data_IF_104123603317
#
_entry.id   IF_104123603317
#
_cell.length_a   1.000
_cell.length_b   1.000
_cell.length_c   1.000
_cell.angle_alpha   90.00
_cell.angle_beta   90.00
_cell.angle_gamma   90.00
#
_symmetry.space_group_name_H-M   'P 1'
#
loop_
_entity.id
_entity.type
_entity.pdbx_description
1 polymer ?
#
# COMPACT_ATOMS: atom_id res chain seq x y z
N UNK A 1 24.62 -27.43 48.61
CA UNK A 1 24.10 -26.42 48.38
C UNK A 1 24.34 -25.89 47.15
N UNK A 2 26.03 -25.21 46.54
CA UNK A 2 25.87 -24.96 45.19
C UNK A 2 25.97 -26.02 44.06
N UNK A 3 25.45 -27.27 43.97
CA UNK A 3 24.99 -28.05 42.93
C UNK A 3 24.09 -28.42 42.83
N UNK A 4 23.02 -27.99 43.94
CA UNK A 4 21.55 -27.75 43.94
C UNK A 4 20.92 -26.71 43.20
N UNK A 5 21.82 -25.19 43.23
CA UNK A 5 21.62 -23.73 42.51
C UNK A 5 21.62 -23.78 41.47
N UNK A 6 22.73 -24.89 41.05
CA UNK A 6 23.12 -24.92 39.25
C UNK A 6 22.22 -26.33 38.81
N UNK A 7 21.36 -26.58 39.27
CA UNK A 7 19.95 -27.82 38.60
C UNK A 7 18.69 -26.96 38.71
N UNK A 8 18.66 -25.91 39.76
CA UNK A 8 17.91 -25.04 39.81
C UNK A 8 17.76 -24.09 38.47
N UNK A 9 18.88 -23.48 38.09
CA UNK A 9 19.11 -22.62 36.93
C UNK A 9 18.82 -23.64 35.75
N UNK A 10 19.43 -24.73 35.46
CA UNK A 10 19.36 -25.30 34.36
C UNK A 10 17.91 -25.78 34.13
N UNK A 11 16.88 -25.66 35.30
CA UNK A 11 15.70 -26.18 35.10
C UNK A 11 14.66 -24.76 34.55
N UNK A 12 14.64 -23.88 35.41
CA UNK A 12 14.66 -22.52 34.80
C UNK A 12 14.93 -21.98 33.40
N UNK A 13 16.05 -22.35 32.82
CA UNK A 13 16.40 -22.30 31.14
C UNK A 13 15.96 -23.08 30.42
N UNK A 14 15.35 -24.36 31.11
CA UNK A 14 15.00 -25.67 29.68
C UNK A 14 12.54 -24.71 29.52
N UNK A 15 12.82 -23.93 31.02
CA UNK A 15 11.03 -23.36 30.67
C UNK A 15 11.11 -22.47 29.79
N UNK A 16 12.06 -21.37 29.34
CA UNK A 16 11.95 -20.28 28.51
C UNK A 16 12.14 -20.80 27.04
N UNK A 17 11.61 -22.26 27.11
CA UNK A 17 11.59 -22.35 25.15
C UNK A 17 10.34 -21.43 24.98
N UNK A 18 10.03 -20.42 24.71
CA UNK A 18 9.11 -19.48 24.12
C UNK A 18 8.30 -20.53 23.35
N UNK A 19 7.11 -20.99 23.34
CA UNK A 19 6.33 -20.95 22.24
C UNK A 19 5.84 -20.16 21.50
N UNK A 20 6.77 -20.14 20.12
CA UNK A 20 6.44 -19.83 19.08
C UNK A 20 5.62 -20.63 17.85
N UNK A 21 4.08 -19.51 18.77
CA UNK A 21 2.56 -19.93 18.73
C UNK A 21 3.03 -18.73 17.59
N UNK A 22 2.52 -19.24 16.41
CA UNK A 22 2.30 -18.87 14.80
C UNK A 22 1.35 -18.51 15.13
N UNK A 23 0.96 -16.90 15.56
CA UNK A 23 -0.58 -16.47 15.85
C UNK A 23 -1.14 -15.98 14.67
N UNK A 24 -2.24 -17.68 13.99
CA UNK A 24 -3.24 -16.71 13.20
C UNK A 24 -3.38 -15.99 13.30
N UNK A 25 -2.97 -15.04 12.18
CA UNK A 25 -3.69 -13.52 11.76
C UNK A 25 -4.12 -13.84 10.74
N UNK A 26 -5.77 -12.50 11.05
CA UNK A 26 -6.86 -12.43 9.84
C UNK A 26 -6.64 -10.94 9.37
N UNK A 27 -6.07 -10.29 8.35
CA UNK A 27 -6.18 -9.21 7.61
C UNK A 27 -7.07 -9.04 6.77
N UNK A 28 -7.32 -7.45 6.22
CA UNK A 28 -7.86 -7.16 5.47
C UNK A 28 -6.94 -5.80 4.65
N UNK A 29 -7.04 -6.11 3.37
CA UNK A 29 -5.76 -5.43 2.61
C UNK A 29 -7.14 -5.19 1.31
N UNK A 30 -6.45 -3.23 1.26
CA UNK A 30 -7.45 -2.73 -0.09
C UNK A 30 -6.20 -1.50 -0.98
N UNK A 31 -6.02 -0.79 -1.51
CA UNK A 31 -5.13 0.43 -2.08
C UNK A 31 -5.89 1.44 -1.04
N UNK A 32 -5.14 2.35 -0.68
CA UNK A 32 -5.31 3.70 0.31
C UNK A 32 -6.49 4.67 -0.62
N UNK A 33 -6.22 4.21 -1.79
CA UNK A 33 -7.35 5.75 -2.65
C UNK A 33 -7.24 5.07 -4.13
N UNK A 34 -7.95 5.41 -4.58
CA UNK A 34 -8.59 5.08 -6.18
C UNK A 34 -9.15 5.95 -6.02
N UNK A 35 -9.56 6.09 -7.71
CA UNK A 35 -10.48 7.42 -8.76
C UNK A 35 -12.02 6.33 -8.94
N UNK A 36 -13.14 7.86 -9.09
CA UNK A 36 -14.43 7.23 -9.04
C UNK A 36 -14.48 6.41 -10.90
N UNK A 37 -14.54 4.91 -10.56
CA UNK A 37 -14.83 4.16 -12.07
C UNK A 37 -13.67 3.01 -11.87
N UNK A 38 -13.11 3.81 -11.29
CA UNK A 38 -11.61 2.27 -11.01
C UNK A 38 -12.08 1.27 -10.31
N UNK A 39 -11.39 -0.12 -11.08
CA UNK A 39 -11.47 -1.10 -10.13
C UNK A 39 -10.43 -1.86 -9.46
N UNK A 40 -10.55 -1.79 -8.18
CA UNK A 40 -9.72 -2.66 -7.19
C UNK A 40 -10.08 -3.57 -6.54
N UNK A 41 -8.76 -4.31 -5.76
CA UNK A 41 -8.51 -5.49 -5.10
C UNK A 41 -8.93 -5.46 -3.44
N UNK A 42 -10.23 -5.96 -3.04
CA UNK A 42 -10.25 -6.27 -1.44
C UNK A 42 -9.66 -7.76 -0.72
N UNK A 43 -8.36 -7.96 -0.14
CA UNK A 43 -7.96 -9.33 0.02
C UNK A 43 -8.48 -8.95 1.31
N UNK A 44 -8.85 -10.20 2.05
CA UNK A 44 -8.72 -10.92 3.52
C UNK A 44 -7.94 -12.14 3.27
N UNK A 45 -6.49 -12.15 4.48
CA UNK A 45 -6.00 -13.03 4.33
C UNK A 45 -6.06 -13.97 5.67
N UNK A 46 -6.10 -14.85 5.83
CA UNK A 46 -5.64 -15.72 7.37
C UNK A 46 -4.84 -16.66 6.94
N UNK A 47 -3.66 -16.51 7.70
CA UNK A 47 -2.46 -17.20 7.72
C UNK A 47 -2.47 -18.80 8.89
N UNK A 48 -3.58 -19.80 8.29
CA UNK A 48 -3.80 -20.90 8.51
C UNK A 48 -4.65 -21.67 6.84
N UNK A 49 -4.87 -22.97 7.25
CA UNK A 49 -5.48 -23.87 6.32
C UNK A 49 -6.94 -24.15 6.63
N UNK A 50 -7.60 -24.13 8.22
CA UNK A 50 -8.55 -24.58 8.63
C UNK A 50 -9.53 -23.64 9.06
N UNK A 51 -10.04 -23.16 7.90
CA UNK A 51 -10.82 -21.74 7.85
C UNK A 51 -12.43 -22.21 7.09
N UNK A 52 -13.19 -21.85 8.53
CA UNK A 52 -14.30 -21.72 7.69
C UNK A 52 -15.32 -20.72 8.24
N UNK A 53 -16.52 -20.71 7.91
CA UNK A 53 -17.46 -19.84 7.86
C UNK A 53 -17.26 -18.08 7.90
N UNK A 54 -16.39 -17.92 6.85
CA UNK A 54 -16.29 -16.91 6.35
C UNK A 54 -17.11 -15.80 5.88
N UNK A 55 -17.44 -14.53 6.03
CA UNK A 55 -18.50 -13.79 6.03
C UNK A 55 -17.70 -12.48 5.89
N UNK A 56 -18.52 -11.93 4.74
CA UNK A 56 -18.07 -10.49 4.00
C UNK A 56 -18.79 -9.44 5.23
N UNK A 57 -18.36 -8.17 5.60
CA UNK A 57 -19.08 -7.28 6.14
C UNK A 57 -20.09 -6.75 5.05
N UNK A 58 -20.43 -5.71 5.19
CA UNK A 58 -21.54 -5.17 4.10
C UNK A 58 -20.42 -4.07 3.95
N UNK A 59 -20.33 -4.32 2.43
CA UNK A 59 -19.15 -3.27 1.48
C UNK A 59 -19.97 -2.25 0.89
N UNK A 60 -20.67 -0.97 1.64
CA UNK A 60 -20.77 0.29 1.13
C UNK A 60 -20.46 1.52 0.27
N UNK A 61 -20.79 2.17 -0.68
CA UNK A 61 -19.97 2.97 -1.90
C UNK A 61 -19.32 2.36 -3.15
N UNK A 62 -19.21 0.90 -2.92
CA UNK A 62 -18.48 0.53 -4.13
C UNK A 62 -19.56 -0.79 -4.60
N UNK A 63 -19.15 -1.00 -5.85
CA UNK A 63 -20.01 -2.24 -6.81
C UNK A 63 -19.03 -3.26 -6.76
N UNK A 64 -19.15 -4.16 -6.10
CA UNK A 64 -18.95 -5.75 -6.19
C UNK A 64 -18.96 -6.57 -7.41
N UNK A 65 -18.42 -6.39 -7.95
CA UNK A 65 -17.86 -6.71 -9.63
C UNK A 65 -17.53 -8.38 -9.60
N UNK A 66 -17.02 -9.15 -8.87
CA UNK A 66 -16.10 -10.02 -8.35
C UNK A 66 -16.43 -10.53 -6.88
N UNK A 67 -16.43 -11.79 -6.66
CA UNK A 67 -16.23 -12.30 -5.25
C UNK A 67 -17.13 -12.72 -4.73
N UNK A 68 -16.62 -13.94 -3.10
CA UNK A 68 -15.50 -13.99 -3.07
C UNK A 68 -14.97 -15.05 -3.66
N UNK A 69 -13.21 -14.83 -4.23
CA UNK A 69 -12.58 -15.81 -5.12
C UNK A 69 -11.68 -16.49 -3.68
N UNK A 70 -11.99 -17.80 -3.63
CA UNK A 70 -10.95 -18.28 -2.89
C UNK A 70 -9.55 -18.70 -3.30
N UNK A 71 -8.29 -18.25 -2.97
CA UNK A 71 -7.08 -18.60 -3.15
C UNK A 71 -6.19 -19.59 -2.13
N UNK A 72 -5.47 -20.48 -1.97
CA UNK A 72 -4.49 -21.01 -1.10
C UNK A 72 -3.39 -20.99 -1.59
N UNK A 73 -2.31 -20.76 -0.33
CA UNK A 73 -0.89 -20.53 -0.71
C UNK A 73 -0.48 -21.37 0.02
N UNK A 74 0.72 -21.89 0.24
CA UNK A 74 1.70 -22.55 1.11
C UNK A 74 3.10 -22.69 0.66
N UNK A 75 3.77 -21.97 1.54
CA UNK A 75 5.72 -22.17 1.46
C UNK A 75 6.19 -22.49 2.24
N UNK A 76 6.87 -22.95 1.73
CA UNK A 76 8.06 -24.31 3.31
C UNK A 76 9.54 -23.96 3.01
N UNK A 77 9.79 -23.17 3.36
CA UNK A 77 11.09 -22.94 3.80
C UNK A 77 12.04 -23.35 5.32
N UNK A 78 13.41 -24.16 4.78
CA UNK A 78 14.42 -24.71 5.04
C UNK A 78 15.61 -24.02 5.93
N UNK A 79 15.65 -23.53 6.84
CA UNK A 79 17.03 -22.64 7.60
C UNK A 79 17.59 -23.51 8.56
N UNK A 80 18.76 -23.54 8.09
CA UNK A 80 19.71 -24.40 8.73
C UNK A 80 19.22 -25.73 9.64
N UNK A 81 18.48 -27.05 8.74
CA UNK A 81 17.80 -27.92 9.33
C UNK A 81 16.40 -27.92 9.65
N UNK A 82 15.75 -26.64 10.36
CA UNK A 82 14.55 -26.44 10.43
C UNK A 82 13.89 -25.92 9.32
N UNK A 83 12.62 -26.99 9.32
CA UNK A 83 11.49 -26.55 8.71
C UNK A 83 9.99 -25.59 8.34
N UNK A 84 10.05 -24.47 8.09
CA UNK A 84 8.86 -23.60 8.80
C UNK A 84 7.89 -23.94 7.48
N UNK A 85 6.49 -24.11 7.73
CA UNK A 85 5.92 -24.16 6.74
C UNK A 85 4.79 -23.15 6.91
N UNK A 86 4.59 -22.00 6.43
CA UNK A 86 3.53 -21.57 6.35
C UNK A 86 2.22 -21.31 4.92
N UNK A 87 0.94 -21.16 5.41
CA UNK A 87 -0.16 -21.51 4.67
C UNK A 87 -1.32 -20.36 4.99
N UNK A 88 -1.62 -19.93 4.20
CA UNK A 88 -2.64 -18.62 3.60
C UNK A 88 -3.62 -19.17 2.84
N UNK A 89 -5.27 -18.37 3.55
CA UNK A 89 -6.11 -18.40 2.48
C UNK A 89 -6.34 -17.11 2.50
N UNK A 90 -6.35 -16.50 0.97
CA UNK A 90 -6.77 -15.06 0.85
C UNK A 90 -8.26 -15.09 0.06
N UNK A 91 -9.44 -14.41 0.88
CA UNK A 91 -10.97 -13.99 0.01
C UNK A 91 -10.40 -12.73 -0.54
N UNK A 92 -10.72 -12.57 -2.22
CA UNK A 92 -10.97 -11.73 -2.95
C UNK A 92 -11.83 -11.30 -3.34
N UNK A 93 -12.10 -9.87 -3.46
CA UNK A 93 -13.37 -9.12 -4.08
C UNK A 93 -12.78 -8.43 -5.05
N UNK A 94 -13.43 -8.08 -6.02
CA UNK A 94 -13.20 -6.83 -7.56
C UNK A 94 -14.44 -6.05 -6.87
N UNK A 95 -13.83 -4.62 -6.80
CA UNK A 95 -14.89 -3.78 -6.23
C UNK A 95 -14.82 -2.76 -7.49
N UNK A 96 -15.79 -1.74 -7.74
CA UNK A 96 -15.20 -0.87 -8.56
C UNK A 96 -15.88 0.61 -7.43
N UNK A 97 -15.43 1.86 -7.87
CA UNK A 97 -15.46 2.82 -6.80
C UNK A 97 -16.88 3.61 -7.89
N UNK A 98 -17.94 4.17 -7.21
CA UNK A 98 -18.83 4.74 -7.80
C UNK A 98 -18.81 6.49 -7.52
N UNK A 99 -19.03 6.12 -6.07
CA UNK A 99 -18.81 7.66 -5.55
C UNK A 99 -18.00 8.23 -5.06
N UNK A 100 -16.98 9.48 -5.35
CA UNK A 100 -15.83 10.36 -4.40
C UNK A 100 -16.16 10.43 -3.15
N UNK A 101 -15.30 10.61 -2.46
CA UNK A 101 -15.64 10.37 -0.56
C UNK A 101 -14.58 9.52 0.04
N UNK A 102 -14.77 9.18 1.34
CA UNK A 102 -13.82 8.30 2.28
C UNK A 102 -14.74 7.37 2.87
N UNK A 103 -14.91 6.66 2.52
CA UNK A 103 -15.10 5.24 2.86
C UNK A 103 -14.33 4.15 3.76
N UNK A 104 -15.04 3.43 4.84
CA UNK A 104 -14.50 2.35 5.26
C UNK A 104 -15.56 1.33 5.40
N UNK A 105 -14.41 0.17 4.99
CA UNK A 105 -15.03 -0.61 5.24
C UNK A 105 -14.59 -1.70 6.29
N UNK A 106 -15.73 -2.46 6.57
CA UNK A 106 -15.43 -2.82 7.99
C UNK A 106 -14.93 -4.38 8.21
N UNK A 107 -14.67 -4.89 8.97
CA UNK A 107 -13.82 -6.20 9.09
C UNK A 107 -14.60 -7.16 9.08
N UNK A 108 -14.16 -8.11 7.90
CA UNK A 108 -14.41 -9.66 8.33
C UNK A 108 -14.47 -10.08 9.05
N UNK A 109 -15.35 -11.70 9.03
CA UNK A 109 -15.58 -12.70 9.99
C UNK A 109 -14.95 -13.75 9.68
N UNK A 110 -14.27 -14.69 10.43
CA UNK A 110 -14.03 -15.90 9.97
C UNK A 110 -13.50 -17.00 11.30
N UNK A 111 -13.69 -18.05 10.85
CA UNK A 111 -13.72 -19.09 12.03
C UNK A 111 -12.19 -19.80 11.71
N UNK A 112 -11.11 -19.73 12.21
CA UNK A 112 -10.15 -19.97 11.88
C UNK A 112 -9.24 -20.75 13.77
N UNK A 113 -9.14 -22.18 13.06
CA UNK A 113 -8.43 -23.08 14.10
C UNK A 113 -9.74 -23.52 14.91
N UNK A 114 -10.77 -23.16 14.58
CA UNK A 114 -11.87 -23.23 15.56
C UNK A 114 -12.36 -21.87 16.73
N UNK A 115 -11.15 -20.85 16.55
CA UNK A 115 -11.60 -19.43 17.15
C UNK A 115 -12.29 -18.58 16.36
N UNK A 116 -13.22 -17.52 16.64
CA UNK A 116 -13.97 -16.73 15.47
C UNK A 116 -13.28 -15.49 15.57
N UNK A 117 -12.45 -15.15 14.35
CA UNK A 117 -11.77 -13.70 14.34
C UNK A 117 -12.28 -13.01 13.37
N UNK A 118 -11.34 -11.75 13.74
CA UNK A 118 -12.32 -10.22 12.55
C UNK A 118 -11.38 -9.73 12.32
N UNK A 119 -11.12 -9.12 11.25
CA UNK A 119 -10.01 -8.78 10.40
C UNK A 119 -9.68 -7.32 10.92
N UNK A 120 -9.12 -6.33 10.51
CA UNK A 120 -8.89 -4.99 10.29
C UNK A 120 -10.24 -4.51 9.30
N UNK A 121 -10.23 -3.24 9.99
CA UNK A 121 -11.25 -2.13 8.65
C UNK A 121 -10.35 -2.04 7.70
N UNK A 122 -10.81 -1.32 6.69
CA UNK A 122 -9.83 -0.61 5.49
C UNK A 122 -10.62 0.52 5.70
N UNK A 123 -9.86 1.77 5.19
CA UNK A 123 -10.38 2.94 5.36
C UNK A 123 -9.99 3.38 3.46
N UNK A 124 -10.72 3.40 2.40
CA UNK A 124 -10.30 3.80 0.94
C UNK A 124 -10.61 5.37 0.86
N UNK A 125 -10.02 5.89 0.28
CA UNK A 125 -10.15 7.39 -0.62
C UNK A 125 -10.60 7.45 -2.04
N UNK A 126 -11.64 7.20 -2.33
CA UNK A 126 -12.42 7.89 -3.56
C UNK A 126 -11.90 9.00 -4.44
N UNK A 127 -11.35 9.77 -4.57
CA UNK A 127 -10.82 10.59 -6.13
C UNK A 127 -11.84 10.98 -7.19
N UNK A 128 -12.07 11.93 -7.29
CA UNK A 128 -12.87 12.23 -8.28
C UNK A 128 -12.03 11.77 -9.94
N UNK A 129 -12.83 11.50 -10.84
CA UNK A 129 -12.40 10.52 -11.75
C UNK A 129 -11.54 11.46 -13.06
N UNK A 130 -10.36 10.65 -13.36
CA UNK A 130 -9.13 11.54 -14.33
C UNK A 130 -9.84 12.32 -15.55
N UNK A 131 -9.87 13.84 -15.71
CA UNK A 131 -10.70 14.41 -16.71
C UNK A 131 -9.89 14.26 -17.77
N UNK A 132 -8.25 14.06 -17.67
CA UNK A 132 -7.61 14.37 -18.92
C UNK A 132 -8.16 12.71 -19.86
N UNK A 133 -8.65 11.43 -19.23
CA UNK A 133 -9.08 10.48 -19.64
C UNK A 133 -10.18 10.79 -20.54
N UNK A 134 -11.36 11.74 -20.00
CA UNK A 134 -12.72 12.06 -20.60
C UNK A 134 -12.57 12.98 -21.79
N UNK A 135 -11.38 13.65 -21.88
CA UNK A 135 -10.93 14.31 -23.51
C UNK A 135 -10.57 13.33 -24.77
N UNK A 136 -10.64 12.07 -24.67
CA UNK A 136 -9.54 10.97 -25.66
C UNK A 136 -10.81 10.20 -25.82
N UNK A 137 -12.23 9.78 -25.08
CA UNK A 137 -12.87 8.89 -25.43
C UNK A 137 -14.15 9.68 -26.78
N UNK A 138 -14.03 10.80 -26.90
CA UNK A 138 -14.53 11.36 -27.62
C UNK A 138 -14.64 11.11 -29.64
N UNK A 139 -14.63 10.40 -29.97
CA UNK A 139 -14.83 10.03 -31.44
C UNK A 139 -14.00 8.94 -32.24
N UNK A 140 -14.49 7.92 -32.67
CA UNK A 140 -13.90 6.82 -34.04
C UNK A 140 -13.87 5.89 -33.91
N UNK A 141 -14.97 5.33 -33.75
CA UNK A 141 -15.56 4.15 -34.79
C UNK A 141 -14.78 3.20 -35.45
N UNK A 142 -13.88 2.77 -35.17
CA UNK A 142 -12.88 1.52 -35.98
C UNK A 142 -12.06 0.36 -35.81
N UNK A 143 -13.24 -0.76 -35.93
CA UNK A 143 -12.70 -1.92 -36.24
C UNK A 143 -11.39 -2.23 -37.46
N UNK A 144 -10.22 -2.32 -36.65
CA UNK A 144 -9.55 -2.97 -37.85
C UNK A 144 -8.64 -3.71 -37.20
N UNK A 145 -8.33 -5.02 -37.29
CA UNK A 145 -7.54 -6.59 -37.17
C UNK A 145 -5.90 -6.44 -37.72
N UNK A 146 -5.26 -6.59 -36.60
CA UNK A 146 -4.26 -7.38 -37.33
C UNK A 146 -2.77 -6.09 -37.55
N UNK A 147 -1.90 -6.16 -37.37
CA UNK A 147 -0.09 -6.37 -36.79
C UNK A 147 0.99 -5.73 -36.52
N UNK A 148 1.66 -6.60 -35.26
CA UNK A 148 2.52 -6.78 -34.30
C UNK A 148 3.49 -5.63 -35.34
N UNK A 149 3.58 -4.41 -34.69
CA UNK A 149 5.13 -3.45 -35.09
C UNK A 149 5.26 -2.72 -33.81
N UNK A 150 6.56 -3.08 -32.99
CA UNK A 150 6.70 -2.73 -31.69
C UNK A 150 7.40 -1.77 -32.52
N UNK A 151 6.76 -0.39 -32.42
CA UNK A 151 7.06 1.36 -32.62
C UNK A 151 8.03 1.69 -31.31
N UNK A 152 8.85 1.52 -30.81
CA UNK A 152 9.33 2.28 -29.79
C UNK A 152 8.85 3.92 -29.93
N UNK A 153 7.75 3.75 -29.63
CA UNK A 153 7.73 5.30 -29.55
C UNK A 153 8.35 6.08 -28.41
N UNK A 154 9.57 7.09 -28.73
CA UNK A 154 10.09 7.64 -27.40
C UNK A 154 9.11 8.54 -26.40
N UNK A 155 7.86 8.08 -25.77
CA UNK A 155 6.80 9.23 -25.36
C UNK A 155 7.75 10.34 -24.85
N UNK A 156 7.77 11.30 -25.59
CA UNK A 156 8.54 12.66 -24.91
C UNK A 156 7.20 12.98 -23.28
N UNK A 157 8.14 12.80 -22.38
CA UNK A 157 7.95 12.88 -20.78
C UNK A 157 7.61 14.24 -20.79
N UNK A 158 6.05 14.91 -20.37
CA UNK A 158 6.00 16.15 -20.40
C UNK A 158 6.21 16.73 -18.77
N UNK A 159 6.29 18.14 -19.25
CA UNK A 159 6.45 18.83 -17.42
C UNK A 159 5.41 18.42 -16.77
N UNK A 160 3.86 18.12 -17.32
CA UNK A 160 2.46 17.18 -16.85
C UNK A 160 2.20 15.88 -16.68
N UNK A 161 3.35 15.17 -17.12
CA UNK A 161 3.47 13.71 -17.02
C UNK A 161 4.34 13.41 -15.56
N UNK A 162 5.30 14.72 -15.22
CA UNK A 162 6.30 14.16 -14.05
C UNK A 162 6.82 15.43 -13.53
N UNK A 163 6.28 15.20 -11.98
CA UNK A 163 7.13 17.27 -11.46
C UNK A 163 6.96 16.96 -10.15
N UNK A 164 7.87 17.43 -9.76
CA UNK A 164 8.27 17.81 -8.19
C UNK A 164 7.73 18.87 -7.65
N UNK A 165 6.40 18.63 -6.47
CA UNK A 165 6.15 19.86 -6.08
C UNK A 165 6.87 20.30 -4.83
N UNK A 166 7.02 21.22 -4.14
CA UNK A 166 7.73 21.72 -2.88
C UNK A 166 6.72 22.06 -1.98
N UNK A 167 6.59 21.82 -1.08
CA UNK A 167 5.25 21.82 -0.03
C UNK A 167 6.09 21.91 1.41
N UNK A 168 5.80 23.37 2.24
CA UNK A 168 6.20 23.62 3.56
C UNK A 168 5.11 23.49 4.47
N UNK A 169 5.56 23.11 5.74
CA UNK A 169 4.27 22.78 6.88
C UNK A 169 3.93 24.06 7.63
N UNK A 170 4.73 25.66 7.50
CA UNK A 170 4.02 26.90 7.57
C UNK A 170 4.54 27.98 6.20
N UNK A 171 3.25 28.32 6.22
CA UNK A 171 3.76 30.11 5.24
C UNK A 171 4.10 30.59 5.70
N UNK A 172 4.19 31.11 7.18
CA UNK A 172 5.02 31.74 8.00
C UNK A 172 5.35 31.55 8.97
N UNK A 173 6.48 31.84 9.21
CA UNK A 173 7.68 31.60 10.40
C UNK A 173 8.37 32.80 10.92
N UNK A 174 8.49 32.73 12.44
CA UNK A 174 9.54 33.69 13.10
C UNK A 174 10.98 33.01 12.58
N UNK A 175 11.92 34.52 12.95
CA UNK A 175 13.10 34.36 12.70
C UNK A 175 13.81 33.18 13.85
N UNK A 176 14.61 31.78 13.04
CA UNK A 176 15.21 31.01 14.14
C UNK A 176 14.07 29.54 14.69
N UNK A 177 12.72 29.76 13.81
CA UNK A 177 11.69 28.99 14.57
C UNK A 177 11.66 27.72 13.09
N UNK A 178 11.91 26.29 13.12
CA UNK A 178 11.76 25.41 12.44
C UNK A 178 10.46 25.17 11.08
N UNK A 179 10.95 25.09 10.13
CA UNK A 179 9.65 24.45 9.23
C UNK A 179 9.88 23.30 8.70
N UNK A 180 9.16 22.62 8.07
CA UNK A 180 9.63 21.26 7.05
C UNK A 180 9.02 21.60 5.31
N UNK A 181 9.81 21.50 4.64
CA UNK A 181 10.22 21.42 3.49
C UNK A 181 9.71 20.11 2.81
N UNK A 182 8.70 19.92 2.20
CA UNK A 182 8.97 17.94 1.67
C UNK A 182 9.09 18.45 0.51
N UNK A 183 9.65 18.18 -0.34
CA UNK A 183 9.84 17.81 -2.40
C UNK A 183 8.77 16.51 -2.76
N UNK A 184 8.20 16.06 -3.29
CA UNK A 184 7.24 15.71 -3.41
C UNK A 184 6.89 15.36 -4.91
N UNK A 185 7.19 13.92 -5.36
CA UNK A 185 6.86 13.68 -6.81
C UNK A 185 5.18 13.20 -7.21
N UNK A 186 5.15 13.98 -8.27
CA UNK A 186 4.35 13.89 -8.66
C UNK A 186 3.84 13.09 -10.38
N UNK A 187 3.30 11.89 -10.70
CA UNK A 187 3.76 11.09 -11.38
C UNK A 187 2.27 10.15 -12.28
N UNK A 188 2.31 10.24 -13.88
CA UNK A 188 1.56 9.34 -14.36
C UNK A 188 2.44 8.54 -15.64
N UNK A 189 4.04 8.49 -15.24
CA UNK A 189 4.74 7.27 -15.88
C UNK A 189 5.21 6.32 -14.64
N UNK A 190 5.45 5.22 -15.28
CA UNK A 190 5.94 4.59 -14.30
C UNK A 190 7.84 4.42 -14.47
N UNK A 191 7.93 5.46 -12.89
CA UNK A 191 9.38 5.23 -12.83
C UNK A 191 10.38 4.24 -12.21
N UNK A 192 11.69 4.22 -12.92
CA UNK A 192 12.63 3.53 -12.63
C UNK A 192 13.47 3.65 -11.46
N UNK A 193 13.95 4.93 -11.56
CA UNK A 193 14.64 5.55 -10.74
C UNK A 193 15.24 7.04 -10.66
N UNK A 194 15.88 7.76 -10.24
CA UNK A 194 15.69 9.38 -10.09
C UNK A 194 17.59 9.62 -10.21
N UNK A 195 18.04 10.05 -11.17
CA UNK A 195 19.55 10.00 -11.39
C UNK A 195 19.58 12.06 -11.15
N UNK A 196 21.31 12.18 -10.67
CA UNK A 196 21.46 13.59 -10.87
C UNK A 196 20.55 14.42 -10.80
N UNK A 197 19.20 14.35 -9.21
CA UNK A 197 18.43 15.86 -9.56
C UNK A 197 19.22 16.22 -8.17
N UNK A 198 19.33 17.79 -8.90
CA UNK A 198 20.14 18.38 -8.29
C UNK A 198 18.47 19.57 -7.13
N UNK A 199 18.84 20.04 -6.03
CA UNK A 199 17.98 20.54 -5.27
C UNK A 199 18.98 22.16 -5.25
N UNK A 200 17.87 23.27 -5.27
CA UNK A 200 18.20 24.39 -4.95
C UNK A 200 19.06 24.50 -3.57
N UNK A 201 20.22 25.49 -3.47
CA UNK A 201 20.85 25.77 -2.11
C UNK A 201 19.63 26.46 -1.25
N UNK A 202 19.64 26.28 0.41
CA UNK A 202 18.60 27.09 1.26
C UNK A 202 19.97 28.54 1.57
N UNK A 203 19.91 29.14 1.23
CA UNK A 203 20.09 30.47 1.19
C UNK A 203 19.68 31.30 2.38
N UNK A 204 20.31 31.26 3.30
CA UNK A 204 19.92 31.68 4.86
C UNK A 204 19.10 31.15 5.26
N UNK A 205 19.34 29.71 5.54
CA UNK A 205 18.36 28.56 6.53
C UNK A 205 19.58 27.66 6.82
N UNK A 206 19.58 26.91 8.41
CA UNK A 206 20.47 26.15 8.66
C UNK A 206 19.31 25.15 8.00
N UNK A 207 19.78 24.18 7.14
CA UNK A 207 19.10 22.67 6.48
C UNK A 207 19.77 21.69 7.20
N UNK A 208 18.15 20.45 7.24
CA UNK A 208 18.57 18.96 8.34
C UNK A 208 17.77 18.66 6.97
N UNK A 209 18.15 17.57 6.56
CA UNK A 209 17.60 16.40 5.35
C UNK A 209 17.05 15.51 6.30
N UNK A 210 15.87 14.64 6.88
CA UNK A 210 15.01 14.21 7.15
C UNK A 210 15.12 12.84 6.77
N UNK A 211 15.75 11.85 7.33
CA UNK A 211 15.83 10.42 6.70
C UNK A 211 14.65 9.74 6.60
N UNK A 212 14.32 9.36 5.44
CA UNK A 212 12.82 8.73 5.22
C UNK A 212 12.91 7.19 5.28
N UNK A 213 11.70 6.63 5.20
CA UNK A 213 11.59 4.79 4.84
C UNK A 213 12.13 4.35 4.04
N UNK A 214 12.84 3.44 3.58
CA UNK A 214 13.71 2.91 2.98
C UNK A 214 12.24 2.31 1.80
N UNK A 215 10.87 1.92 2.48
CA UNK A 215 10.32 1.85 1.83
C UNK A 215 9.37 2.75 1.51
N UNK A 216 9.37 3.35 0.05
CA UNK A 216 8.68 4.74 -0.08
C UNK A 216 7.22 4.25 -0.37
N UNK A 217 6.26 5.10 0.22
CA UNK A 217 4.48 4.43 -0.17
C UNK A 217 4.29 4.86 -1.36
N UNK A 218 3.62 4.74 -2.25
CA UNK A 218 3.11 5.39 -3.34
C UNK A 218 1.89 5.51 -2.84
N UNK A 219 1.22 6.53 -3.08
CA UNK A 219 -0.19 7.26 -2.68
C UNK A 219 -0.51 7.59 -4.24
N UNK A 220 -2.04 7.05 -3.98
CA UNK A 220 -3.15 8.71 -5.26
C UNK A 220 -3.33 9.27 -4.35
N UNK A 221 -2.85 10.67 -5.74
CA UNK A 221 -3.45 11.84 -5.16
C UNK A 221 -4.48 12.80 -6.54
N UNK A 222 -5.23 13.94 -6.31
CA UNK A 222 -5.49 14.44 -6.91
C UNK A 222 -5.29 15.57 -7.42
N UNK A 223 -4.76 16.33 -8.28
CA UNK A 223 -4.23 17.28 -8.49
C UNK A 223 -4.14 18.04 -9.87
N UNK A 224 -4.75 19.02 -10.10
CA UNK A 224 -5.21 20.28 -11.07
C UNK A 224 -6.11 19.30 -12.59
N UNK A 225 -7.26 18.05 -11.82
CA UNK A 225 -7.91 17.16 -12.52
C UNK A 225 -7.56 16.70 -12.87
N UNK A 226 -6.21 15.95 -12.64
CA UNK A 226 -5.59 14.13 -12.96
C UNK A 226 -5.17 13.74 -11.45
N UNK A 227 -5.08 12.53 -11.81
CA UNK A 227 -4.80 11.45 -10.45
C UNK A 227 -3.36 10.67 -10.69
N UNK A 228 -2.67 11.78 -9.86
CA UNK A 228 -1.07 11.04 -9.96
C UNK A 228 -0.47 10.37 -8.82
N UNK A 229 0.26 8.98 -9.26
CA UNK A 229 1.01 8.56 -8.55
C UNK A 229 2.04 9.44 -7.76
N UNK A 230 1.78 9.27 -6.15
CA UNK A 230 2.99 10.36 -5.50
C UNK A 230 4.09 10.18 -4.45
N UNK A 231 4.92 10.72 -4.12
CA UNK A 231 5.49 9.96 -3.11
C UNK A 231 6.48 11.30 -2.51
N UNK A 232 7.27 10.98 -1.22
CA UNK A 232 7.75 11.82 -0.65
C UNK A 232 9.43 11.33 -1.73
N UNK A 233 9.93 12.55 -2.10
CA UNK A 233 11.35 12.54 -2.40
C UNK A 233 12.21 12.90 -1.75
N UNK A 234 12.34 13.81 -1.17
CA UNK A 234 13.10 14.55 0.51
C UNK A 234 12.43 15.26 1.18
N UNK A 235 13.13 15.41 1.92
CA UNK A 235 12.33 16.16 3.43
C UNK A 235 13.32 16.89 4.11
N UNK A 236 13.43 18.36 4.83
CA UNK A 236 14.08 19.02 5.11
C UNK A 236 13.61 19.91 5.87
N UNK A 237 14.12 19.89 7.72
CA UNK A 237 14.26 20.97 8.91
C UNK A 237 14.76 21.82 7.80
N UNK A 238 14.42 23.24 7.85
CA UNK A 238 14.66 24.73 7.71
C UNK A 238 14.94 25.56 8.74
#
# INVERSE_FOLDING_TARGET
MRKLIFLWIALVVVSLQALANDKVSFTASAPDAVAVGDQFRLAYTVTTQKVRDFRAPSIKGFDVLMGPSRSQQSSMQIVNGVSTSTSSITFTYILMATAEGSFTIPGATITADGNQMVSNSVQIKVLPADQAGAASSGGGNSSQQGNTSRASSRTSVSNQDLFILPTISKANVYEQEAFLLTYKIYTLVDLRGFDNVKLPDFKGFHSQEVELPGDRKWSLEHYKGRNYQTTVYRQFVL
#
